data_IF_680956744915
#
_entry.id   IF_680956744915
#
_cell.length_a   1.000
_cell.length_b   1.000
_cell.length_c   1.000
_cell.angle_alpha   90.00
_cell.angle_beta   90.00
_cell.angle_gamma   90.00
#
_symmetry.space_group_name_H-M   'P 1'
#
loop_
_entity.id
_entity.type
_entity.pdbx_description
1 polymer ?
#
# COMPACT_ATOMS: atom_id res chain seq x y z
N UNK A 1 -23.26 8.31 -2.54
CA UNK A 1 -22.54 6.73 -1.70
C UNK A 1 -22.35 5.90 -2.90
N UNK A 2 -23.17 5.27 -3.78
CA UNK A 2 -23.10 4.60 -4.50
C UNK A 2 -22.05 5.48 -6.01
N UNK A 3 -22.10 6.05 -6.01
CA UNK A 3 -21.24 6.74 -7.30
C UNK A 3 -19.57 6.68 -7.01
N UNK A 4 -19.11 6.52 -5.34
CA UNK A 4 -17.62 6.49 -5.12
C UNK A 4 -17.44 4.87 -4.95
N UNK A 5 -18.63 4.01 -4.85
CA UNK A 5 -18.52 2.33 -4.70
C UNK A 5 -18.19 2.04 -5.98
N UNK A 6 -18.49 2.69 -6.48
CA UNK A 6 -17.79 2.39 -8.13
C UNK A 6 -16.68 2.68 -8.52
N UNK A 7 -16.26 4.21 -8.21
CA UNK A 7 -14.65 4.31 -8.73
C UNK A 7 -13.69 3.32 -7.46
N UNK A 8 -14.18 3.14 -6.09
CA UNK A 8 -13.41 2.40 -5.84
C UNK A 8 -13.49 0.46 -6.20
N UNK A 9 -14.57 0.26 -6.35
CA UNK A 9 -14.24 -1.10 -7.09
C UNK A 9 -13.84 -0.69 -8.56
N UNK A 10 -13.84 0.35 -9.50
CA UNK A 10 -13.04 0.31 -10.62
C UNK A 10 -11.41 0.43 -10.27
N UNK A 11 -11.09 0.77 -8.97
CA UNK A 11 -10.04 0.62 -8.80
C UNK A 11 -9.05 -0.53 -8.20
N UNK A 12 -10.07 -1.42 -7.44
CA UNK A 12 -9.74 -2.61 -7.01
C UNK A 12 -9.74 -3.77 -8.02
N UNK A 13 -10.58 -3.70 -8.78
CA UNK A 13 -10.44 -4.45 -9.96
C UNK A 13 -9.56 -4.29 -10.93
N UNK A 14 -8.85 -2.79 -11.54
CA UNK A 14 -7.46 -2.22 -11.86
C UNK A 14 -6.68 -3.05 -11.03
N UNK A 15 -6.11 -2.62 -10.02
CA UNK A 15 -5.14 -3.22 -9.11
C UNK A 15 -5.37 -5.04 -8.91
N UNK A 16 -6.37 -5.67 -9.18
CA UNK A 16 -6.58 -7.10 -9.21
C UNK A 16 -5.96 -7.52 -10.24
N UNK A 17 -6.58 -6.50 -11.75
CA UNK A 17 -6.11 -7.17 -13.12
C UNK A 17 -4.10 -6.92 -13.39
N UNK A 18 -3.64 -5.92 -12.74
CA UNK A 18 -2.25 -5.77 -12.55
C UNK A 18 -1.77 -7.01 -11.48
N UNK A 19 -2.32 -7.30 -10.89
CA UNK A 19 -2.05 -8.59 -10.18
C UNK A 19 -1.83 -9.50 -10.87
N UNK A 20 -3.05 -9.88 -11.43
CA UNK A 20 -3.16 -11.23 -12.13
C UNK A 20 -2.01 -10.78 -13.47
N UNK A 21 -2.03 -10.09 -14.08
CA UNK A 21 -1.23 -9.96 -15.41
C UNK A 21 0.60 -9.77 -14.87
N UNK A 22 0.80 -9.55 -13.85
CA UNK A 22 2.29 -10.11 -13.12
C UNK A 22 2.68 -11.07 -12.86
N UNK A 23 1.78 -11.82 -12.17
CA UNK A 23 1.56 -13.21 -11.69
C UNK A 23 1.09 -14.16 -13.07
N UNK A 24 0.56 -13.51 -14.20
CA UNK A 24 0.90 -14.57 -15.24
C UNK A 24 1.75 -14.46 -16.42
N UNK A 25 2.67 -13.37 -16.00
CA UNK A 25 3.70 -13.08 -17.05
C UNK A 25 5.02 -13.49 -16.64
N UNK A 26 5.11 -13.45 -15.21
CA UNK A 26 6.29 -14.23 -14.74
C UNK A 26 6.59 -15.44 -14.58
N UNK A 27 7.78 -15.98 -15.10
CA UNK A 27 8.49 -17.41 -15.18
C UNK A 27 8.02 -17.67 -13.72
N UNK A 28 6.86 -17.82 -13.10
CA UNK A 28 6.64 -18.64 -12.02
C UNK A 28 6.84 -20.12 -13.05
N UNK A 29 7.96 -20.74 -12.51
CA UNK A 29 8.50 -21.88 -12.56
C UNK A 29 7.85 -22.70 -12.18
N UNK A 30 6.91 -23.77 -12.95
CA UNK A 30 6.15 -24.91 -12.24
C UNK A 30 6.71 -25.75 -11.21
N UNK A 31 7.88 -25.81 -11.61
CA UNK A 31 8.56 -26.73 -10.80
C UNK A 31 8.79 -26.44 -9.29
N UNK A 32 7.64 -27.29 -8.68
CA UNK A 32 7.65 -27.58 -7.46
C UNK A 32 8.57 -28.29 -7.08
N UNK A 33 10.15 -28.01 -6.91
CA UNK A 33 10.99 -28.44 -6.20
C UNK A 33 10.77 -28.38 -4.88
N UNK A 34 11.26 -29.49 -4.54
CA UNK A 34 11.54 -30.04 -2.37
C UNK A 34 11.34 -28.50 -2.05
N UNK A 35 10.36 -27.94 -1.39
CA UNK A 35 10.32 -26.80 -0.64
C UNK A 35 10.66 -27.13 0.85
N UNK A 36 11.97 -26.60 0.87
CA UNK A 36 12.76 -26.79 2.28
C UNK A 36 11.67 -26.88 3.20
N UNK A 37 12.15 -27.42 4.49
CA UNK A 37 10.75 -27.42 5.67
C UNK A 37 10.64 -26.44 6.18
N UNK A 38 11.37 -25.12 6.42
CA UNK A 38 11.53 -23.70 6.85
C UNK A 38 9.89 -23.15 5.85
N UNK A 39 9.60 -23.80 4.58
CA UNK A 39 8.87 -22.40 3.60
C UNK A 39 7.43 -23.43 4.50
N UNK A 40 7.18 -24.08 5.21
CA UNK A 40 5.92 -25.31 5.54
C UNK A 40 5.13 -24.55 6.81
N UNK A 41 5.84 -23.34 7.30
CA UNK A 41 5.48 -22.61 8.69
C UNK A 41 4.03 -22.34 8.39
N UNK A 42 3.20 -22.42 9.29
CA UNK A 42 1.54 -21.76 9.27
C UNK A 42 1.99 -19.98 9.63
N UNK A 43 3.35 -19.90 10.40
CA UNK A 43 3.76 -18.50 10.13
C UNK A 43 4.03 -17.75 9.08
N UNK A 44 4.68 -18.14 8.01
CA UNK A 44 5.06 -17.43 7.03
C UNK A 44 3.71 -17.10 6.39
N UNK A 45 2.93 -18.51 6.04
CA UNK A 45 1.87 -18.25 5.54
C UNK A 45 1.18 -17.12 5.80
N UNK A 46 0.47 -16.82 6.99
CA UNK A 46 -0.39 -15.59 7.67
C UNK A 46 0.85 -14.14 7.10
N UNK A 47 2.20 -14.14 7.79
CA UNK A 47 2.78 -13.36 7.26
C UNK A 47 2.58 -12.79 5.67
N UNK A 48 2.78 -13.69 4.93
CA UNK A 48 2.47 -13.23 3.57
C UNK A 48 1.13 -12.73 3.30
N UNK A 49 0.07 -13.72 3.24
CA UNK A 49 -1.21 -13.02 3.17
C UNK A 49 -0.92 -11.55 3.92
N UNK A 50 -0.71 -11.13 5.31
CA UNK A 50 -0.66 -9.79 5.49
C UNK A 50 -0.15 -8.87 4.44
N UNK A 51 1.06 -9.12 4.44
CA UNK A 51 2.37 -7.94 3.95
C UNK A 51 1.44 -8.32 2.16
N UNK A 52 1.35 -8.95 1.72
CA UNK A 52 0.55 -8.82 0.30
C UNK A 52 -0.97 -8.51 0.13
N UNK A 53 -1.86 -8.52 1.25
CA UNK A 53 -2.93 -7.71 1.03
C UNK A 53 -2.54 -6.38 1.42
N UNK A 54 -1.55 -5.97 2.28
CA UNK A 54 -1.39 -4.28 2.91
C UNK A 54 -0.45 -3.38 1.10
N UNK A 55 -0.01 -3.94 0.38
CA UNK A 55 0.97 -4.06 -0.76
C UNK A 55 -0.45 -3.59 -1.92
N UNK A 56 -1.91 -4.27 -1.78
CA UNK A 56 -2.79 -3.86 -2.49
C UNK A 56 -3.67 -2.86 -1.94
N UNK A 57 -3.95 -2.73 -0.64
CA UNK A 57 -4.16 -1.01 -0.34
C UNK A 57 -3.05 -0.31 -0.70
N UNK A 58 -1.91 -0.46 -0.49
CA UNK A 58 -0.95 0.49 -1.14
C UNK A 58 -0.89 1.13 -2.15
N UNK A 59 -1.33 0.15 -3.43
CA UNK A 59 -1.72 0.74 -4.46
C UNK A 59 -2.89 0.57 -4.88
N UNK A 60 -3.64 0.58 -4.01
CA UNK A 60 -5.13 1.19 -4.44
C UNK A 60 -5.27 2.73 -3.86
N UNK A 61 -4.17 2.76 -2.65
CA UNK A 61 -4.23 4.59 -2.03
C UNK A 61 -3.19 5.45 -3.24
N UNK A 62 -2.09 4.55 -3.73
CA UNK A 62 -1.81 5.62 -5.20
C UNK A 62 -2.61 5.56 -5.95
N UNK A 63 -3.41 4.75 -6.27
CA UNK A 63 -4.27 4.92 -7.24
C UNK A 63 -4.96 6.08 -7.19
N UNK A 64 -5.88 6.13 -5.98
CA UNK A 64 -6.56 7.19 -5.81
C UNK A 64 -6.10 8.41 -5.39
N UNK A 65 -4.99 8.73 -4.85
CA UNK A 65 -4.29 9.52 -5.25
C UNK A 65 -4.13 10.19 -6.47
N UNK A 66 -3.27 9.35 -7.60
CA UNK A 66 -3.59 9.83 -9.21
C UNK A 66 -4.64 10.56 -9.22
N UNK A 67 -5.90 9.69 -8.78
CA UNK A 67 -7.33 10.44 -9.23
C UNK A 67 -7.47 12.26 -8.73
N UNK A 68 -6.92 11.57 -7.53
CA UNK A 68 -7.22 13.22 -6.82
C UNK A 68 -6.28 14.35 -7.71
N UNK A 69 -4.90 13.53 -7.78
CA UNK A 69 -4.04 14.81 -8.35
C UNK A 69 -4.70 15.31 -10.12
N UNK A 70 -5.36 14.14 -10.73
CA UNK A 70 -6.24 14.57 -11.97
C UNK A 70 -7.29 15.57 -11.74
N UNK A 71 -8.11 15.17 -11.03
CA UNK A 71 -9.00 16.08 -10.81
C UNK A 71 -8.34 17.35 -10.14
N UNK A 72 -7.81 17.71 -9.78
CA UNK A 72 -7.29 18.99 -9.04
C UNK A 72 -6.66 19.42 -10.25
N UNK A 73 -6.07 19.09 -11.24
CA UNK A 73 -5.51 20.19 -12.51
C UNK A 73 -6.97 20.08 -13.17
N UNK A 74 -8.08 19.90 -13.15
CA UNK A 74 -9.30 20.19 -14.01
C UNK A 74 -9.86 21.47 -13.31
N UNK A 75 -9.80 21.92 -11.94
CA UNK A 75 -10.31 22.82 -10.99
C UNK A 75 -10.00 24.09 -11.60
N UNK A 76 -11.90 24.83 -12.03
CA UNK A 76 -11.66 25.83 -12.51
C UNK A 76 -12.79 26.64 -11.80
N UNK A 77 -13.13 28.14 -11.50
CA UNK A 77 -14.29 28.72 -10.97
C UNK A 77 -15.59 28.47 -10.98
N UNK A 78 -15.73 27.80 -12.11
CA UNK A 78 -17.17 27.46 -12.26
C UNK A 78 -17.33 26.41 -11.77
N UNK A 79 -16.33 25.11 -11.30
CA UNK A 79 -16.85 23.83 -10.51
C UNK A 79 -15.77 23.81 -9.39
N UNK A 80 -15.37 24.76 -8.69
CA UNK A 80 -14.51 25.04 -7.69
C UNK A 80 -14.86 24.21 -6.19
N UNK A 81 -16.24 24.20 -6.25
CA UNK A 81 -16.92 23.52 -5.09
C UNK A 81 -17.66 22.14 -5.11
N UNK A 82 -17.53 21.90 -6.69
CA UNK A 82 -17.81 20.24 -6.89
C UNK A 82 -16.83 19.70 -6.62
N UNK A 83 -15.38 20.11 -7.46
CA UNK A 83 -14.06 19.53 -7.41
C UNK A 83 -13.59 19.27 -6.06
N UNK A 84 -13.70 20.33 -5.20
CA UNK A 84 -13.55 20.46 -3.32
C UNK A 84 -14.40 19.25 -2.72
N UNK A 85 -15.66 19.10 -3.20
CA UNK A 85 -16.14 18.13 -1.88
C UNK A 85 -15.67 17.08 -2.93
N UNK A 86 -15.23 16.39 -4.24
CA UNK A 86 -15.05 15.74 -4.51
C UNK A 86 -13.69 14.97 -4.15
N UNK A 87 -12.85 15.99 -4.37
CA UNK A 87 -11.16 15.59 -3.65
C UNK A 87 -11.12 15.76 -2.17
N UNK A 88 -12.03 15.89 -1.22
CA UNK A 88 -12.81 15.71 0.08
C UNK A 88 -12.65 14.29 0.46
N UNK A 89 -13.78 13.62 -0.46
CA UNK A 89 -14.50 12.20 -0.05
C UNK A 89 -13.34 11.37 -0.58
N UNK A 90 -13.15 11.46 -1.82
CA UNK A 90 -11.59 10.63 -2.28
C UNK A 90 -10.20 10.81 -1.38
N UNK A 91 -10.44 11.65 -0.56
CA UNK A 91 -8.47 11.86 0.38
C UNK A 91 -9.44 10.73 1.41
N UNK A 92 -10.41 11.17 2.31
CA UNK A 92 -11.00 10.21 2.98
C UNK A 92 -11.05 9.22 2.60
N UNK A 93 -11.17 8.50 1.92
CA UNK A 93 -11.60 7.15 1.50
C UNK A 93 -10.15 6.95 1.38
N UNK A 94 -9.37 7.51 0.43
CA UNK A 94 -7.61 6.93 0.34
C UNK A 94 -7.08 7.12 1.86
N UNK A 95 -7.36 8.04 2.89
CA UNK A 95 -6.81 7.80 4.12
C UNK A 95 -7.74 6.96 5.14
N UNK A 96 -8.29 5.99 4.65
CA UNK A 96 -9.27 4.67 5.25
C UNK A 96 -8.16 3.66 4.84
N UNK A 97 -8.20 3.65 3.22
CA UNK A 97 -7.40 2.80 2.78
C UNK A 97 -5.76 2.31 3.03
N UNK A 98 -5.71 3.57 3.52
CA UNK A 98 -3.84 3.49 3.72
C UNK A 98 -3.99 2.99 5.18
N UNK A 99 -4.53 3.42 5.99
CA UNK A 99 -5.07 3.25 7.29
C UNK A 99 -4.88 1.42 7.46
N UNK A 100 -5.90 0.97 6.58
CA UNK A 100 -5.86 -0.42 7.07
C UNK A 100 -4.73 -1.09 6.12
N UNK A 101 -4.15 -0.66 5.13
CA UNK A 101 -2.86 -1.06 4.23
C UNK A 101 -1.72 -1.10 5.64
N UNK A 102 -1.71 0.16 6.48
CA UNK A 102 -0.47 0.50 7.32
C UNK A 102 -0.38 -0.88 8.51
N UNK A 103 -1.84 -0.77 9.09
CA UNK A 103 -1.93 -1.91 10.13
C UNK A 103 -1.61 -3.59 9.44
N UNK A 104 -2.42 -3.66 8.44
CA UNK A 104 -1.94 -4.89 8.12
C UNK A 104 -0.25 -5.53 7.69
N UNK A 105 0.40 -3.88 7.51
CA UNK A 105 1.91 -4.50 7.18
C UNK A 105 2.56 -3.71 8.56
N UNK A 106 2.33 -3.81 9.77
CA UNK A 106 2.66 -3.79 11.04
C UNK A 106 2.51 -5.23 11.40
N UNK A 107 1.13 -5.75 10.85
CA UNK A 107 1.14 -6.90 11.81
C UNK A 107 1.89 -7.73 10.99
N UNK A 108 1.81 -7.34 9.65
CA UNK A 108 2.45 -8.89 8.67
C UNK A 108 4.06 -8.83 9.38
N UNK A 109 4.27 -7.46 9.61
CA UNK A 109 5.89 -7.53 9.79
C UNK A 109 6.62 -8.22 10.92
N UNK A 110 5.08 -7.74 11.84
CA UNK A 110 5.79 -8.62 13.53
C UNK A 110 5.28 -9.88 13.09
N UNK A 111 4.78 -10.63 12.66
CA UNK A 111 4.25 -12.29 11.98
C UNK A 111 5.56 -12.44 11.29
N UNK A 112 6.64 -11.87 10.54
CA UNK A 112 7.54 -11.73 9.81
C UNK A 112 8.83 -12.59 10.71
N UNK A 113 8.56 -11.65 11.63
CA UNK A 113 9.49 -11.29 12.60
C UNK A 113 9.29 -13.41 13.78
N UNK A 114 8.31 -13.13 13.51
CA UNK A 114 7.83 -14.50 14.56
C UNK A 114 8.19 -15.92 13.83
N UNK A 115 7.88 -15.40 12.34
CA UNK A 115 8.50 -16.99 11.42
C UNK A 115 9.90 -16.82 11.50
N UNK A 116 10.74 -15.75 11.23
CA UNK A 116 11.78 -15.38 11.05
C UNK A 116 12.77 -16.32 12.90
N UNK A 117 11.92 -16.22 13.59
CA UNK A 117 12.98 -16.39 14.81
C UNK A 117 12.83 -18.17 14.82
N UNK A 118 11.12 -18.45 14.19
CA UNK A 118 11.16 -20.07 14.46
C UNK A 118 11.51 -20.62 13.54
N UNK A 119 12.68 -20.10 12.86
CA UNK A 119 13.15 -20.62 11.11
C UNK A 119 14.68 -20.38 11.24
N UNK A 120 15.25 -19.48 11.82
CA UNK A 120 16.49 -18.87 11.91
C UNK A 120 17.07 -18.74 13.34
N UNK A 121 16.18 -18.42 14.49
CA UNK A 121 16.69 -17.97 15.85
C UNK A 121 16.78 -16.95 15.88
N UNK A 122 16.07 -15.93 15.27
CA UNK A 122 16.36 -14.27 15.48
C UNK A 122 14.90 -13.78 15.00
N UNK A 123 14.49 -12.92 15.58
CA UNK A 123 13.41 -12.16 15.14
C UNK A 123 13.72 -10.89 13.69
N UNK A 124 14.78 -10.59 13.78
CA UNK A 124 14.87 -9.42 12.96
C UNK A 124 16.61 -9.35 12.75
N UNK A 125 16.69 -9.84 12.04
CA UNK A 125 18.52 -9.30 11.26
C UNK A 125 18.94 -8.23 10.15
N UNK A 126 18.19 -7.00 10.08
CA UNK A 126 18.34 -6.11 9.55
C UNK A 126 18.37 -6.58 7.60
N UNK A 127 18.22 -7.43 7.39
CA UNK A 127 17.95 -7.95 5.80
C UNK A 127 17.77 -6.72 4.68
N UNK A 128 18.01 -6.40 3.85
CA UNK A 128 17.22 -5.54 2.95
C UNK A 128 15.35 -5.69 3.13
N UNK A 129 14.92 -6.86 2.85
CA UNK A 129 13.71 -6.90 3.10
C UNK A 129 12.84 -6.47 4.36
N UNK A 130 13.54 -6.90 5.65
CA UNK A 130 13.40 -6.35 6.94
C UNK A 130 13.26 -5.15 6.68
N UNK A 131 14.29 -4.31 6.32
CA UNK A 131 14.12 -2.77 6.48
C UNK A 131 13.47 -2.12 5.58
N UNK A 132 13.11 -2.45 4.51
CA UNK A 132 11.95 -1.85 3.46
C UNK A 132 10.76 -2.03 4.46
N UNK A 133 9.96 -3.09 4.69
CA UNK A 133 8.96 -3.39 5.57
C UNK A 133 8.74 -2.45 6.41
N UNK A 134 9.81 -1.73 7.30
CA UNK A 134 10.31 -0.66 7.98
C UNK A 134 9.67 0.21 7.95
N UNK A 135 11.15 1.16 6.43
CA UNK A 135 10.59 1.84 5.60
C UNK A 135 9.49 2.33 5.21
N UNK A 136 8.16 0.92 4.73
CA UNK A 136 7.03 1.00 4.51
C UNK A 136 6.02 1.45 5.58
N UNK A 137 5.89 1.07 6.59
CA UNK A 137 5.43 1.20 7.80
C UNK A 137 5.70 3.02 7.94
N UNK A 138 7.16 3.18 8.37
CA UNK A 138 7.38 4.27 8.79
C UNK A 138 7.00 5.51 7.66
N UNK A 139 7.10 5.14 6.11
CA UNK A 139 6.65 6.58 5.49
C UNK A 139 5.51 6.49 5.50
N UNK A 140 4.43 5.68 5.37
CA UNK A 140 2.88 5.71 5.72
C UNK A 140 2.27 6.51 6.62
N UNK A 141 2.74 5.77 7.44
CA UNK A 141 2.72 6.43 9.29
C UNK A 141 2.88 7.67 9.50
N UNK A 142 3.86 8.00 8.43
CA UNK A 142 3.89 9.61 8.68
C UNK A 142 2.81 10.59 7.91
N UNK A 143 2.76 10.12 6.85
CA UNK A 143 1.87 10.35 6.11
C UNK A 143 0.58 10.82 6.72
N UNK A 144 -0.23 9.25 7.57
CA UNK A 144 -0.90 9.55 7.73
C UNK A 144 -1.23 10.92 9.26
N UNK A 145 0.02 10.77 9.60
CA UNK A 145 0.41 12.03 10.81
C UNK A 145 0.19 13.38 10.48
N UNK A 146 0.77 13.51 9.12
CA UNK A 146 0.39 14.79 8.66
C UNK A 146 -0.63 15.84 8.35
N UNK A 147 -1.95 15.04 8.61
CA UNK A 147 -3.47 15.40 8.95
C UNK A 147 -3.27 15.95 10.06
N UNK A 148 -2.50 15.99 10.73
CA UNK A 148 -2.55 16.75 12.51
C UNK A 148 -1.83 18.09 12.48
N UNK A 149 -0.86 18.51 11.26
CA UNK A 149 -0.04 19.41 11.15
C UNK A 149 -1.06 20.78 11.00
N UNK A 150 -1.02 21.81 11.58
CA UNK A 150 -2.33 22.80 10.79
C UNK A 150 -1.56 23.39 10.11
N UNK A 151 0.15 23.89 9.86
CA UNK A 151 0.41 24.55 8.72
C UNK A 151 -0.16 23.24 7.12
N UNK A 152 -0.30 22.29 7.27
CA UNK A 152 -0.61 21.22 6.39
C UNK A 152 -1.79 21.62 5.64
N UNK A 153 -2.93 21.85 6.53
CA UNK A 153 -4.71 22.55 6.29
C UNK A 153 -4.90 22.41 4.93
N UNK A 154 -4.38 23.64 4.17
CA UNK A 154 -4.21 23.93 3.13
C UNK A 154 -4.11 23.10 1.98
N UNK A 155 -3.16 22.76 1.77
CA UNK A 155 -2.50 21.48 1.36
C UNK A 155 -2.92 20.11 1.08
N UNK A 156 -3.50 19.89 2.06
CA UNK A 156 -4.15 18.05 2.93
C UNK A 156 -4.43 17.40 1.68
N UNK A 157 -5.12 18.11 0.52
CA UNK A 157 -5.28 17.22 -0.62
C UNK A 157 -4.26 16.65 -1.66
N UNK A 158 -3.42 17.73 -1.31
CA UNK A 158 -2.29 17.29 -2.36
C UNK A 158 -1.46 16.56 -1.47
N UNK A 159 -1.07 16.97 -0.42
CA UNK A 159 0.30 16.09 0.62
C UNK A 159 -0.18 14.86 0.83
N UNK A 160 -1.76 14.24 0.48
CA UNK A 160 -1.83 13.55 0.63
C UNK A 160 -1.94 12.24 -0.34
N UNK A 161 -2.18 13.01 -1.71
CA UNK A 161 -2.54 12.29 -3.02
C UNK A 161 -1.15 12.15 -3.34
N UNK A 162 -0.30 13.22 -3.02
CA UNK A 162 1.28 13.47 -3.65
C UNK A 162 1.89 12.12 -2.90
N UNK A 163 1.74 11.83 -1.46
CA UNK A 163 2.28 11.22 -0.31
C UNK A 163 2.12 9.65 -0.65
N UNK A 164 1.01 9.19 -0.89
CA UNK A 164 0.50 7.63 -1.04
C UNK A 164 0.91 7.76 -2.57
N UNK A 165 1.57 7.82 -3.47
CA UNK A 165 2.22 7.92 -4.53
C UNK A 165 3.82 7.17 -4.52
N UNK A 166 4.35 8.27 -3.73
CA UNK A 166 5.43 8.37 -3.32
C UNK A 166 6.11 7.35 -1.81
N UNK A 167 5.03 7.21 -1.25
CA UNK A 167 5.13 6.14 -0.55
C UNK A 167 4.58 4.68 -1.00
N UNK A 168 4.18 4.59 -1.96
CA UNK A 168 4.09 3.13 -3.34
C UNK A 168 4.96 3.32 -3.66
N UNK A 169 5.85 4.26 -4.10
CA UNK A 169 7.44 3.93 -4.52
C UNK A 169 8.37 3.12 -3.85
N UNK A 170 8.16 3.11 -2.30
CA UNK A 170 9.01 1.99 -1.09
C UNK A 170 8.10 0.72 -1.39
N UNK A 171 7.19 0.48 -1.68
CA UNK A 171 6.92 -0.90 -2.33
C UNK A 171 7.42 -1.15 -3.27
N UNK A 172 7.34 -0.44 -4.56
CA UNK A 172 8.07 -1.02 -5.84
C UNK A 172 9.71 -1.40 -5.08
N UNK A 173 10.14 -0.73 -4.23
CA UNK A 173 11.24 -1.01 -3.95
C UNK A 173 11.70 -2.07 -3.21
N UNK A 174 10.47 -2.68 -2.06
CA UNK A 174 10.68 -4.05 -1.51
C UNK A 174 10.91 -4.94 -2.66
N UNK A 175 10.13 -4.86 -3.69
CA UNK A 175 9.58 -5.62 -4.56
C UNK A 175 10.29 -5.62 -5.53
N UNK A 176 11.04 -5.00 -6.14
CA UNK A 176 11.98 -4.56 -7.32
C UNK A 176 13.27 -4.51 -7.52
N UNK A 177 13.45 -3.81 -6.08
CA UNK A 177 14.84 -3.13 -5.80
C UNK A 177 15.18 -3.70 -5.04
N UNK A 178 15.33 -4.61 -4.44
CA UNK A 178 15.48 -5.45 -3.19
C UNK A 178 15.86 -7.51 -3.64
N UNK A 179 16.40 -7.68 -4.98
CA UNK A 179 16.32 -9.04 -5.06
C UNK A 179 17.93 -9.18 -4.84
#
# INVERSE_FOLDING_TARGET
FARYSKLTTAGTAFVAFLIIMTAGHENMDPQLTNLVPVLKSYWLVIHVACITTSYGFFALGAILGLIVLGVMLFKNIRNFKKINLLTSELTFINEMTVTIGVVLAAIGTFLGGVWANESWGRYWGWDAKETWALVIVIVYAMLLHFRFVPGFIRGKFFFNAFGTIVGFGAVCMTFFGVN
#
